data_IF_018749758301
#
_entry.id   IF_018749758301
#
_cell.length_a   1.000
_cell.length_b   1.000
_cell.length_c   1.000
_cell.angle_alpha   90.00
_cell.angle_beta   90.00
_cell.angle_gamma   90.00
#
_symmetry.space_group_name_H-M   'P 1'
#
loop_
_entity.id
_entity.type
_entity.pdbx_description
1 polymer ?
#
# COMPACT_ATOMS: atom_id res chain seq x y z
N UNK A 1 17.42 -27.10 13.33
CA UNK A 1 18.69 -26.88 14.07
C UNK A 1 19.21 -26.29 12.49
N UNK A 2 19.58 -25.28 12.92
CA UNK A 2 20.78 -24.74 11.24
C UNK A 2 21.92 -26.26 11.44
N UNK A 3 22.65 -26.40 10.35
CA UNK A 3 23.82 -27.33 10.44
C UNK A 3 24.85 -26.24 11.09
N UNK A 4 26.73 -26.39 11.30
CA UNK A 4 27.12 -26.01 11.39
C UNK A 4 28.24 -25.61 10.13
N UNK A 5 27.94 -26.06 8.69
CA UNK A 5 27.58 -25.33 7.64
C UNK A 5 27.01 -24.11 6.98
N UNK A 6 25.86 -23.87 7.20
CA UNK A 6 25.18 -23.08 7.32
C UNK A 6 25.08 -22.15 8.32
N UNK A 7 25.50 -22.03 9.61
CA UNK A 7 26.07 -21.05 10.65
C UNK A 7 27.00 -20.44 9.81
N UNK A 8 28.03 -21.16 9.57
CA UNK A 8 29.47 -20.70 8.76
C UNK A 8 29.36 -19.57 7.53
N UNK A 9 28.29 -19.94 7.08
CA UNK A 9 27.42 -19.67 5.68
C UNK A 9 26.98 -17.98 6.03
N UNK A 10 26.42 -18.33 7.01
CA UNK A 10 25.55 -17.11 7.20
C UNK A 10 26.35 -16.11 7.96
N UNK A 11 27.69 -16.45 9.07
CA UNK A 11 28.28 -15.24 9.43
C UNK A 11 29.45 -15.34 8.19
N UNK A 12 30.12 -15.46 7.40
CA UNK A 12 30.33 -14.70 6.30
C UNK A 12 29.48 -13.99 5.00
N UNK A 13 28.57 -14.13 5.18
CA UNK A 13 27.89 -13.00 4.64
C UNK A 13 27.32 -11.97 5.35
N UNK A 14 27.69 -11.84 6.78
CA UNK A 14 27.02 -10.86 7.30
C UNK A 14 28.05 -10.45 8.04
N UNK A 15 29.21 -10.87 8.05
CA UNK A 15 30.56 -10.18 8.37
C UNK A 15 31.32 -10.03 7.22
N UNK A 16 31.79 -9.66 6.02
CA UNK A 16 32.19 -10.10 5.28
C UNK A 16 33.71 -9.41 5.40
N UNK A 17 34.25 -8.74 6.05
CA UNK A 17 35.57 -8.39 6.52
C UNK A 17 35.98 -9.10 7.41
N UNK A 18 35.48 -10.49 7.61
CA UNK A 18 36.54 -10.77 9.05
C UNK A 18 37.11 -12.46 7.89
N UNK A 19 38.31 -12.50 7.79
CA UNK A 19 39.08 -13.25 7.15
C UNK A 19 39.06 -14.77 7.58
N UNK A 20 38.76 -15.07 8.65
CA UNK A 20 39.06 -16.40 8.94
C UNK A 20 37.75 -16.81 9.78
N UNK A 21 36.73 -16.19 9.94
CA UNK A 21 35.18 -16.93 10.21
C UNK A 21 35.02 -16.65 11.97
N UNK A 22 36.36 -17.26 12.75
CA UNK A 22 36.22 -17.75 13.91
C UNK A 22 36.48 -16.01 14.84
N UNK A 23 34.87 -15.12 15.28
CA UNK A 23 35.48 -14.23 15.93
C UNK A 23 34.84 -14.72 17.28
N UNK A 24 35.96 -14.81 18.24
CA UNK A 24 35.47 -14.76 19.77
C UNK A 24 34.28 -14.25 20.36
N UNK A 25 33.78 -15.25 20.96
CA UNK A 25 32.19 -15.07 21.43
C UNK A 25 31.20 -14.06 20.68
N UNK A 26 31.11 -15.08 19.00
CA UNK A 26 29.79 -14.59 18.29
C UNK A 26 29.01 -16.38 18.26
N UNK A 27 29.44 -17.43 19.01
CA UNK A 27 29.01 -18.44 18.95
C UNK A 27 27.79 -18.05 20.94
N UNK A 28 27.84 -16.49 20.87
CA UNK A 28 26.92 -16.38 22.00
C UNK A 28 25.49 -16.06 21.46
N UNK A 29 24.76 -17.02 21.76
CA UNK A 29 23.49 -16.84 21.25
C UNK A 29 23.18 -15.71 22.20
N UNK A 30 22.90 -14.54 22.02
CA UNK A 30 22.53 -13.33 22.44
C UNK A 30 20.86 -13.93 22.48
N UNK A 31 20.36 -13.83 23.62
CA UNK A 31 18.59 -14.62 23.74
C UNK A 31 18.23 -13.22 23.00
N UNK A 32 17.77 -13.07 21.67
CA UNK A 32 16.67 -11.67 20.93
C UNK A 32 15.55 -12.25 21.78
N UNK A 33 15.67 -11.71 23.21
CA UNK A 33 13.98 -11.61 23.45
C UNK A 33 13.06 -10.71 22.68
N UNK A 34 12.11 -11.10 22.10
CA UNK A 34 11.17 -10.05 21.93
C UNK A 34 10.68 -9.20 23.07
N UNK A 35 11.48 -8.47 23.92
CA UNK A 35 10.94 -8.05 25.03
C UNK A 35 11.42 -6.61 24.91
N UNK A 36 10.41 -6.11 24.24
CA UNK A 36 10.45 -4.46 24.14
C UNK A 36 10.14 -3.68 25.99
N UNK A 37 10.08 -4.22 26.66
CA UNK A 37 10.31 -3.86 27.95
C UNK A 37 11.61 -3.36 28.60
N UNK A 38 12.84 -3.28 27.34
CA UNK A 38 14.14 -2.88 27.16
C UNK A 38 14.10 -1.04 26.51
N UNK A 39 13.05 -1.07 25.98
CA UNK A 39 12.27 0.42 26.23
C UNK A 39 11.15 1.37 26.64
N UNK A 40 12.02 2.94 27.06
CA UNK A 40 10.98 3.64 27.48
C UNK A 40 8.99 3.15 27.12
N UNK A 41 8.25 2.13 28.50
CA UNK A 41 6.89 2.68 27.70
C UNK A 41 6.50 3.41 27.56
N UNK A 42 6.70 4.96 28.03
CA UNK A 42 6.32 6.30 27.78
C UNK A 42 7.25 6.43 26.02
N UNK A 43 8.01 6.45 25.96
CA UNK A 43 8.43 7.05 24.73
C UNK A 43 7.83 5.62 23.42
N UNK A 44 7.38 4.31 23.75
CA UNK A 44 7.10 3.62 23.00
C UNK A 44 5.55 4.15 22.76
N UNK A 45 5.06 4.35 23.87
CA UNK A 45 3.34 5.09 23.39
C UNK A 45 3.59 5.65 23.09
N UNK A 46 4.55 7.09 23.22
CA UNK A 46 4.43 8.51 22.22
C UNK A 46 4.85 7.84 20.65
N UNK A 47 6.15 7.26 20.57
CA UNK A 47 6.53 7.12 18.83
C UNK A 47 5.04 6.14 18.66
N UNK A 48 4.62 5.43 19.09
CA UNK A 48 3.21 5.03 18.49
C UNK A 48 1.97 5.99 18.28
N UNK A 49 1.81 7.11 19.10
CA UNK A 49 0.52 7.78 18.52
C UNK A 49 1.14 8.97 18.00
N UNK A 50 2.34 9.23 17.40
CA UNK A 50 3.26 10.10 15.95
C UNK A 50 3.22 9.26 15.22
N UNK A 51 3.29 7.59 14.78
CA UNK A 51 2.65 6.62 13.76
C UNK A 51 1.36 6.93 13.17
N UNK A 52 0.80 7.03 14.32
CA UNK A 52 -0.60 6.94 14.18
C UNK A 52 -0.94 8.74 13.74
N UNK A 53 -0.72 9.70 14.10
CA UNK A 53 -0.45 11.10 13.49
C UNK A 53 -0.23 11.25 12.23
N UNK A 54 0.86 10.68 12.12
CA UNK A 54 1.49 10.54 10.56
C UNK A 54 0.62 9.99 9.53
N UNK A 55 0.49 8.78 10.04
CA UNK A 55 -0.60 8.07 8.78
C UNK A 55 -1.53 9.07 9.27
N UNK A 56 -2.29 9.58 9.79
CA UNK A 56 -3.41 10.40 10.02
C UNK A 56 -3.28 11.41 8.74
N UNK A 57 -2.41 12.07 9.30
CA UNK A 57 -2.19 13.18 8.77
C UNK A 57 -1.90 13.19 6.83
N UNK A 58 -1.54 11.84 6.54
CA UNK A 58 -1.35 11.67 5.35
C UNK A 58 -2.58 10.97 4.90
N UNK A 59 -3.70 10.82 5.38
CA UNK A 59 -4.94 10.12 5.15
C UNK A 59 -5.89 11.16 4.92
N UNK A 60 -5.59 12.14 5.72
CA UNK A 60 -6.74 13.79 6.04
C UNK A 60 -6.92 14.36 4.52
N UNK A 61 -5.89 13.82 3.00
CA UNK A 61 -6.05 14.67 2.14
C UNK A 61 -5.90 15.78 2.17
N UNK A 62 -5.50 16.84 3.12
CA UNK A 62 -5.36 17.96 3.44
C UNK A 62 -4.41 18.76 2.38
N UNK A 63 -3.08 17.96 2.26
CA UNK A 63 -1.79 18.04 1.45
C UNK A 63 -2.89 18.23 -0.05
N UNK A 64 -2.80 17.21 -0.78
CA UNK A 64 -3.20 17.74 -2.46
C UNK A 64 -5.05 18.23 -2.14
N UNK A 65 -5.55 18.62 -0.77
CA UNK A 65 -6.66 19.63 -1.27
C UNK A 65 -6.11 21.02 -1.36
N UNK A 66 -4.91 21.52 -0.53
CA UNK A 66 -4.40 22.67 -0.20
C UNK A 66 -3.81 22.69 -1.81
N UNK A 67 -3.08 21.86 -2.38
CA UNK A 67 -2.46 22.15 -3.80
C UNK A 67 -3.34 22.04 -4.29
N UNK A 68 -4.43 21.83 -4.24
CA UNK A 68 -5.58 21.93 -5.81
C UNK A 68 -5.71 23.68 -5.37
N UNK A 69 -6.38 23.94 -3.93
CA UNK A 69 -6.87 25.40 -3.87
C UNK A 69 -5.43 26.31 -4.49
N UNK A 70 -4.64 25.96 -3.99
CA UNK A 70 -3.31 26.86 -4.53
C UNK A 70 -2.57 27.09 -5.68
N UNK A 71 -3.40 25.91 -6.97
CA UNK A 71 -3.06 25.74 -7.97
C UNK A 71 -4.55 26.25 -9.10
N UNK A 72 -5.65 26.69 -8.28
CA UNK A 72 -6.44 27.17 -8.78
C UNK A 72 -7.24 25.69 -9.55
N UNK A 73 -6.92 24.90 -9.38
CA UNK A 73 -7.33 23.19 -10.13
C UNK A 73 -7.17 23.53 -11.23
N UNK A 74 -5.80 23.88 -11.85
CA UNK A 74 -5.28 23.73 -13.19
C UNK A 74 -3.35 23.39 -13.35
N UNK A 75 -3.48 22.85 -14.20
CA UNK A 75 -1.78 22.79 -14.50
C UNK A 75 -1.08 21.43 -13.62
N UNK A 76 -0.01 21.06 -14.24
CA UNK A 76 0.67 20.17 -13.57
C UNK A 76 0.63 20.00 -12.27
N UNK A 77 0.54 20.71 -11.21
CA UNK A 77 0.35 21.10 -9.52
C UNK A 77 -1.03 20.13 -8.95
N UNK A 78 -1.79 20.46 -9.84
CA UNK A 78 -3.30 20.20 -9.86
C UNK A 78 -3.44 18.89 -10.23
N UNK A 79 -3.11 18.30 -11.39
CA UNK A 79 -3.23 17.30 -12.21
C UNK A 79 -2.74 16.03 -10.94
N UNK A 80 -1.39 16.30 -10.32
CA UNK A 80 -0.49 15.81 -9.53
C UNK A 80 -1.28 15.34 -8.01
N UNK A 81 -2.22 16.69 -7.82
CA UNK A 81 -2.46 16.43 -6.69
C UNK A 81 -4.05 16.28 -6.71
N UNK A 82 -4.94 16.04 -7.74
CA UNK A 82 -6.35 15.39 -7.80
C UNK A 82 -5.70 13.71 -8.21
N UNK A 83 -4.60 13.40 -8.61
CA UNK A 83 -3.90 11.94 -8.92
C UNK A 83 -3.84 11.71 -7.03
N UNK A 84 -3.33 11.93 -6.20
CA UNK A 84 -2.97 11.83 -4.99
C UNK A 84 -3.68 11.96 -4.06
N UNK A 85 -5.16 12.58 -4.25
CA UNK A 85 -6.66 12.84 -3.71
C UNK A 85 -7.11 11.68 -4.09
N UNK A 86 -7.30 11.49 -5.56
CA UNK A 86 -7.97 10.26 -5.80
C UNK A 86 -7.89 8.79 -5.51
N UNK A 87 -6.33 8.97 -5.16
CA UNK A 87 -5.48 7.64 -4.33
C UNK A 87 -5.98 7.46 -2.98
N UNK A 88 -5.87 8.35 -2.25
CA UNK A 88 -6.75 8.35 -0.95
C UNK A 88 -7.73 7.98 -0.95
N UNK A 89 -8.52 8.58 -1.17
CA UNK A 89 -10.35 8.67 -1.29
C UNK A 89 -10.18 6.75 -1.60
N UNK A 90 -9.76 6.30 -2.35
CA UNK A 90 -9.87 4.83 -3.18
C UNK A 90 -9.49 4.29 -1.69
N UNK A 91 -8.28 4.19 -1.10
CA UNK A 91 -8.06 3.68 0.01
C UNK A 91 -8.69 3.46 1.37
N UNK A 92 -9.31 4.88 1.37
CA UNK A 92 -10.95 4.75 2.12
C UNK A 92 -11.89 4.57 1.72
N UNK A 93 -12.30 3.72 0.79
CA UNK A 93 -13.49 3.19 -0.16
C UNK A 93 -14.09 4.34 -0.51
N UNK A 94 -13.69 5.15 -0.45
CA UNK A 94 -14.39 6.60 -0.99
C UNK A 94 -14.50 6.60 -3.03
N UNK A 95 -14.99 5.27 -3.27
CA UNK A 95 -14.74 5.14 -4.91
C UNK A 95 -14.99 5.99 -5.49
N UNK A 96 -16.53 6.76 -5.67
CA UNK A 96 -17.20 7.42 -6.35
C UNK A 96 -16.49 9.16 -6.04
N UNK A 97 -16.40 9.25 -5.12
CA UNK A 97 -15.54 10.53 -5.27
C UNK A 97 -14.09 10.84 -5.70
N UNK A 98 -13.04 9.43 -5.57
CA UNK A 98 -11.82 9.08 -6.19
C UNK A 98 -12.10 9.11 -7.66
N UNK A 99 -13.59 8.72 -8.59
CA UNK A 99 -13.25 8.76 -9.60
C UNK A 99 -13.67 9.91 -10.24
N UNK A 100 -14.21 10.88 -9.72
CA UNK A 100 -14.63 12.06 -9.69
C UNK A 100 -12.82 13.08 -9.95
N UNK A 101 -12.11 12.85 -9.08
CA UNK A 101 -10.80 13.58 -8.99
C UNK A 101 -10.19 13.24 -10.34
N UNK A 102 -9.91 11.74 -10.54
CA UNK A 102 -9.67 10.90 -11.62
C UNK A 102 -9.80 11.87 -13.17
N UNK A 103 -11.26 12.07 -12.82
CA UNK A 103 -11.81 12.38 -14.37
C UNK A 103 -11.19 14.02 -14.38
N UNK A 104 -11.18 14.71 -13.34
CA UNK A 104 -10.04 16.34 -13.22
C UNK A 104 -8.89 15.90 -14.06
N UNK A 105 -8.11 14.86 -13.04
CA UNK A 105 -6.91 15.09 -13.25
C UNK A 105 -6.64 14.15 -14.93
N UNK A 106 -7.75 13.84 -15.70
CA UNK A 106 -7.56 13.12 -16.85
C UNK A 106 -7.61 13.98 -17.94
N UNK A 107 -8.77 15.09 -17.73
CA UNK A 107 -9.11 15.90 -18.24
C UNK A 107 -7.65 17.46 -18.06
N UNK A 108 -6.67 16.96 -17.13
CA UNK A 108 -5.55 17.77 -17.55
C UNK A 108 -4.64 16.96 -17.68
N UNK A 109 -4.76 16.09 -18.50
CA UNK A 109 -3.87 15.23 -18.96
C UNK A 109 -2.80 13.68 -18.53
N UNK A 110 -3.85 13.79 -17.12
CA UNK A 110 -3.26 12.53 -16.49
C UNK A 110 -3.64 10.95 -17.21
N UNK A 111 -3.25 10.09 -18.11
CA UNK A 111 -3.15 8.99 -18.42
C UNK A 111 -3.59 8.04 -18.05
N UNK A 112 -2.76 8.40 -16.22
CA UNK A 112 -2.97 7.03 -15.23
C UNK A 112 -4.70 7.34 -14.56
N UNK A 113 -4.76 8.63 -14.58
CA UNK A 113 -6.05 8.48 -13.94
C UNK A 113 -7.01 8.44 -15.08
N UNK A 114 -7.21 8.99 -15.96
CA UNK A 114 -7.85 8.18 -17.28
C UNK A 114 -8.26 6.70 -16.86
N UNK A 115 -7.38 5.67 -16.98
CA UNK A 115 -6.87 4.91 -17.13
C UNK A 115 -8.17 4.38 -15.09
N UNK A 116 -7.77 4.92 -13.79
CA UNK A 116 -8.60 4.77 -12.71
C UNK A 116 -10.02 4.99 -13.05
N UNK A 117 -10.25 6.12 -13.77
CA UNK A 117 -11.69 6.35 -13.82
C UNK A 117 -12.29 5.73 -14.71
N UNK A 118 -11.65 4.93 -15.79
CA UNK A 118 -11.96 3.80 -16.36
C UNK A 118 -12.02 2.48 -15.55
N UNK A 119 -11.44 2.09 -14.74
CA UNK A 119 -12.02 0.95 -13.98
C UNK A 119 -13.02 1.07 -12.85
N UNK A 120 -12.65 2.66 -12.29
CA UNK A 120 -14.02 3.27 -11.28
C UNK A 120 -15.17 3.45 -11.71
N UNK A 121 -15.61 3.07 -13.48
CA UNK A 121 -16.65 3.38 -13.68
C UNK A 121 -18.10 2.21 -13.63
N UNK A 122 -19.37 2.75 -12.54
CA UNK A 122 -19.95 2.04 -12.70
C UNK A 122 -20.58 1.32 -13.64
N UNK A 123 -20.88 1.86 -14.91
CA UNK A 123 -21.09 1.11 -15.92
C UNK A 123 -20.51 -0.44 -16.43
N UNK A 124 -18.97 0.08 -16.25
CA UNK A 124 -18.03 -0.93 -16.60
C UNK A 124 -17.61 -2.13 -15.75
N UNK A 125 -18.20 -2.00 -14.13
CA UNK A 125 -17.77 -2.74 -13.31
C UNK A 125 -19.57 -3.62 -13.62
N UNK A 126 -20.69 -2.74 -13.59
CA UNK A 126 -22.07 -3.62 -14.09
C UNK A 126 -21.66 -4.58 -15.18
N UNK A 127 -21.18 -4.34 -16.48
CA UNK A 127 -21.01 -5.41 -17.72
C UNK A 127 -19.84 -6.06 -17.25
N UNK A 128 -18.43 -5.72 -16.44
CA UNK A 128 -18.24 -6.83 -15.99
C UNK A 128 -18.55 -8.23 -15.13
N UNK A 129 -19.52 -7.83 -14.50
CA UNK A 129 -20.28 -8.49 -13.31
C UNK A 129 -21.48 -9.29 -14.36
N UNK A 130 -22.29 -9.18 -15.14
CA UNK A 130 -23.35 -9.81 -16.33
C UNK A 130 -22.29 -10.30 -17.46
N UNK A 131 -21.44 -10.00 -17.52
CA UNK A 131 -20.41 -10.80 -18.35
C UNK A 131 -20.09 -11.98 -17.93
N UNK A 132 -19.08 -11.94 -16.53
CA UNK A 132 -18.62 -13.15 -15.43
C UNK A 132 -19.91 -14.22 -15.28
N UNK A 133 -21.21 -13.63 -14.68
CA UNK A 133 -22.48 -14.65 -14.38
C UNK A 133 -22.95 -14.94 -15.92
N UNK A 134 -22.64 -15.07 -17.02
CA UNK A 134 -23.17 -15.69 -18.14
C UNK A 134 -22.24 -16.33 -18.64
N UNK A 135 -20.74 -15.98 -18.22
CA UNK A 135 -19.48 -17.09 -18.90
C UNK A 135 -19.77 -18.01 -17.63
N UNK A 136 -20.03 -17.67 -16.33
CA UNK A 136 -20.31 -18.88 -15.36
C UNK A 136 -21.19 -20.02 -15.62
N UNK A 137 -22.49 -19.49 -16.34
CA UNK A 137 -23.80 -20.23 -16.52
C UNK A 137 -23.21 -21.33 -17.97
N UNK A 138 -22.86 -20.70 -18.56
CA UNK A 138 -22.11 -21.51 -19.92
C UNK A 138 -20.82 -22.28 -19.84
N UNK A 139 -20.19 -21.75 -18.46
CA UNK A 139 -18.87 -22.96 -18.35
C UNK A 139 -19.76 -23.70 -17.05
N UNK A 140 -20.89 -23.80 -16.40
CA UNK A 140 -21.77 -24.65 -15.78
C UNK A 140 -22.98 -25.17 -15.32
N UNK A 141 -23.75 -25.80 -17.06
CA UNK A 141 -24.89 -25.77 -17.41
C UNK A 141 -25.50 -26.94 -16.15
N UNK A 142 -25.03 -27.37 -15.60
CA UNK A 142 -26.10 -27.89 -14.70
C UNK A 142 -26.16 -27.57 -13.16
N UNK A 143 -26.01 -26.18 -13.23
CA UNK A 143 -26.30 -25.83 -11.99
C UNK A 143 -27.60 -24.17 -11.56
N UNK A 144 -27.89 -24.66 -13.16
CA UNK A 144 -29.23 -23.34 -13.51
C UNK A 144 -30.33 -24.10 -12.86
N UNK A 145 -30.61 -25.33 -12.87
CA UNK A 145 -31.86 -26.29 -12.41
C UNK A 145 -31.80 -26.74 -11.12
N UNK A 146 -31.28 -26.52 -9.73
CA UNK A 146 -31.01 -27.05 -8.78
C UNK A 146 -32.23 -26.47 -7.94
N UNK A 147 -33.36 -26.33 -7.23
CA UNK A 147 -34.47 -25.79 -6.96
C UNK A 147 -34.04 -24.71 -5.34
#
# INVERSE_FOLDING_TARGET
MASAHDRAVLQAFFNPTSPFGDIPGLNQEDQLTDDDSVFDPELVKRVKDLELQEVSAAESGDLPARAISLSGGIGRSACQALVQRGLLLRLSGRDEEARVDFEKAAALGSEFARQQAVILNPYTALCNRMLSEVINKLRNPEMSDMP
#
